data_IF_124126958933
#
_entry.id   IF_124126958933
#
_cell.length_a   1.000
_cell.length_b   1.000
_cell.length_c   1.000
_cell.angle_alpha   90.00
_cell.angle_beta   90.00
_cell.angle_gamma   90.00
#
_symmetry.space_group_name_H-M   'P 1'
#
loop_
_entity.id
_entity.type
_entity.pdbx_description
1 polymer ?
#
# COMPACT_ATOMS: atom_id res chain seq x y z
N UNK A 1 24.58 -7.84 8.82
CA UNK A 1 24.60 -7.89 7.21
C UNK A 1 23.75 -7.70 6.58
N UNK A 2 23.09 -6.29 6.80
CA UNK A 2 21.82 -5.55 6.11
C UNK A 2 22.54 -5.76 4.73
N UNK A 3 22.50 -6.71 3.74
CA UNK A 3 22.86 -6.97 2.71
C UNK A 3 21.88 -6.23 1.90
N UNK A 4 22.00 -5.69 1.01
CA UNK A 4 20.97 -5.57 0.18
C UNK A 4 20.23 -6.52 -0.62
N UNK A 5 20.08 -7.48 -0.27
CA UNK A 5 19.19 -8.61 -1.10
C UNK A 5 17.87 -8.05 -0.71
N UNK A 6 16.95 -6.71 -1.28
CA UNK A 6 15.98 -6.39 -1.94
C UNK A 6 15.55 -7.86 -3.15
N UNK A 7 15.08 -8.88 -2.78
CA UNK A 7 14.76 -9.64 -3.35
C UNK A 7 13.41 -8.93 -3.70
N UNK A 8 13.41 -8.36 -5.18
CA UNK A 8 12.47 -7.76 -6.40
C UNK A 8 11.31 -8.74 -6.41
N UNK A 9 10.13 -8.80 -5.72
CA UNK A 9 9.11 -9.46 -6.26
C UNK A 9 9.00 -10.11 -7.59
N UNK A 10 9.31 -11.21 -8.24
CA UNK A 10 8.99 -11.21 -9.77
C UNK A 10 7.16 -11.85 -9.95
N UNK A 11 7.20 -11.18 -11.21
CA UNK A 11 5.58 -11.37 -11.42
C UNK A 11 5.74 -12.60 -11.37
N UNK A 12 4.20 -13.21 -11.10
CA UNK A 12 3.73 -14.41 -11.00
C UNK A 12 4.91 -15.16 -10.00
N UNK A 13 5.56 -14.83 -9.25
CA UNK A 13 6.82 -15.80 -8.66
C UNK A 13 6.37 -15.30 -7.36
N UNK A 14 6.17 -16.45 -6.06
CA UNK A 14 6.15 -15.88 -4.60
C UNK A 14 7.66 -15.37 -4.55
N UNK A 15 7.57 -14.79 -3.30
CA UNK A 15 8.79 -14.56 -2.52
C UNK A 15 8.79 -14.92 -1.08
N UNK A 16 10.37 -14.93 -0.38
CA UNK A 16 10.35 -15.29 0.86
C UNK A 16 9.93 -14.17 1.85
N UNK A 17 9.18 -14.05 2.37
CA UNK A 17 8.85 -13.16 3.16
C UNK A 17 9.69 -12.44 4.33
N UNK A 18 10.50 -13.17 5.19
CA UNK A 18 11.41 -13.12 6.07
C UNK A 18 12.29 -12.34 4.97
N UNK A 19 12.78 -12.56 3.77
CA UNK A 19 13.79 -11.66 2.68
C UNK A 19 13.31 -10.33 2.27
N UNK A 20 11.64 -9.99 2.28
CA UNK A 20 11.20 -8.49 1.91
C UNK A 20 11.42 -7.90 3.31
N UNK A 21 11.18 -8.27 4.29
CA UNK A 21 11.18 -7.99 5.72
C UNK A 21 12.40 -6.95 6.13
N UNK A 22 13.76 -7.47 5.34
CA UNK A 22 14.96 -6.86 6.25
C UNK A 22 15.13 -5.16 5.33
N UNK A 23 14.28 -5.73 4.04
CA UNK A 23 14.68 -4.38 3.11
C UNK A 23 14.22 -3.21 3.78
N UNK A 24 13.10 -2.43 4.30
CA UNK A 24 12.44 -2.05 4.82
C UNK A 24 13.95 -0.96 5.63
N UNK A 25 14.15 -1.65 6.46
CA UNK A 25 15.51 -1.07 7.57
C UNK A 25 16.96 -0.67 7.07
N UNK A 26 17.40 -1.10 5.84
CA UNK A 26 18.28 -0.85 4.98
C UNK A 26 17.92 0.55 4.46
N UNK A 27 16.76 1.00 4.03
CA UNK A 27 16.23 2.03 4.08
C UNK A 27 16.52 3.39 5.10
N UNK A 28 16.03 2.63 6.24
CA UNK A 28 16.10 3.78 7.45
C UNK A 28 17.69 4.02 8.09
N UNK A 29 18.27 2.90 8.09
CA UNK A 29 19.62 3.43 8.63
C UNK A 29 20.58 3.80 7.48
N UNK A 30 20.15 4.06 5.83
CA UNK A 30 20.86 4.28 5.14
C UNK A 30 21.25 6.10 5.14
N UNK A 31 22.41 6.20 4.66
CA UNK A 31 23.22 8.21 4.85
C UNK A 31 22.01 9.08 4.97
N UNK A 32 22.70 10.15 5.43
CA UNK A 32 22.00 11.49 5.71
C UNK A 32 20.69 11.64 4.64
N UNK A 33 19.89 12.48 4.90
CA UNK A 33 18.92 12.52 4.10
C UNK A 33 19.15 13.69 2.79
N UNK A 34 18.89 13.79 1.69
CA UNK A 34 19.23 14.63 0.84
C UNK A 34 18.46 15.96 0.47
N UNK A 35 18.80 17.27 -0.04
CA UNK A 35 18.23 18.01 0.08
C UNK A 35 16.99 18.57 -0.72
N UNK A 36 16.93 17.40 -1.12
CA UNK A 36 15.85 17.28 -2.81
C UNK A 36 14.72 16.54 -2.16
N UNK A 37 13.54 16.93 -2.12
CA UNK A 37 11.91 15.82 -1.44
C UNK A 37 12.13 14.59 -2.97
N UNK A 38 11.97 13.57 -2.51
CA UNK A 38 11.49 12.43 -3.68
C UNK A 38 10.45 13.11 -5.14
N UNK A 39 10.58 12.56 -6.14
CA UNK A 39 10.14 13.01 -7.10
C UNK A 39 8.65 12.11 -7.24
N UNK A 40 8.79 11.12 -6.78
CA UNK A 40 7.51 10.35 -6.45
C UNK A 40 6.38 10.83 -5.81
N UNK A 41 6.78 11.86 -4.67
CA UNK A 41 6.06 12.34 -3.75
C UNK A 41 5.22 13.59 -4.20
N UNK A 42 5.02 14.18 -5.99
CA UNK A 42 4.55 15.14 -6.34
C UNK A 42 5.46 15.81 -7.52
N UNK A 43 5.15 16.24 -8.22
CA UNK A 43 6.26 16.91 -9.48
C UNK A 43 6.98 18.31 -8.40
N UNK A 44 6.25 18.78 -7.89
CA UNK A 44 6.32 20.33 -7.09
C UNK A 44 7.20 19.94 -6.36
N UNK A 45 7.73 19.33 -5.54
CA UNK A 45 8.73 19.23 -3.92
C UNK A 45 8.53 20.24 -3.16
N UNK A 46 7.03 20.54 -2.83
CA UNK A 46 5.95 21.01 -1.75
C UNK A 46 5.39 20.28 -0.89
N UNK A 47 5.08 21.51 -0.03
CA UNK A 47 4.42 20.78 0.91
C UNK A 47 3.05 20.18 0.23
N UNK A 48 3.04 19.08 0.70
CA UNK A 48 1.90 18.51 0.38
C UNK A 48 1.31 17.14 1.02
N UNK A 49 -0.15 17.09 1.02
CA UNK A 49 -0.72 15.54 1.62
C UNK A 49 -1.42 14.73 0.38
N UNK A 50 -0.39 13.35 0.32
CA UNK A 50 -1.27 12.61 -0.66
C UNK A 50 -2.31 11.56 0.42
N UNK A 51 -3.24 11.21 -0.18
CA UNK A 51 -4.21 10.30 0.77
C UNK A 51 -4.40 8.95 -0.54
N UNK A 52 -5.22 7.83 0.49
CA UNK A 52 -4.82 6.50 -0.22
C UNK A 52 -5.14 5.10 0.64
N UNK A 53 -4.45 4.23 0.30
CA UNK A 53 -4.92 2.80 0.30
C UNK A 53 -3.85 1.92 1.20
N UNK A 54 -3.88 1.71 2.07
CA UNK A 54 -2.80 -0.01 2.29
C UNK A 54 -3.82 -1.04 2.48
N UNK A 55 -2.83 -1.97 2.49
CA UNK A 55 -3.37 -3.77 2.47
C UNK A 55 -1.91 -4.24 2.75
N UNK A 56 -2.02 -5.47 3.42
CA UNK A 56 -1.13 -6.48 3.94
C UNK A 56 -1.69 -7.57 4.66
N UNK A 57 -0.90 -7.87 5.73
CA UNK A 57 -0.63 -8.96 6.36
C UNK A 57 -0.14 -9.00 7.94
N UNK A 58 -1.38 -9.11 8.61
CA UNK A 58 -0.63 -9.04 10.21
C UNK A 58 -0.63 -10.26 10.99
N UNK A 59 0.68 -10.50 11.67
CA UNK A 59 0.52 -11.63 12.30
C UNK A 59 0.33 -11.65 14.39
N UNK A 60 -0.57 -11.85 14.32
CA UNK A 60 -0.99 -11.25 16.01
C UNK A 60 -0.72 -12.83 16.73
N UNK A 61 0.50 -12.70 17.91
CA UNK A 61 1.02 -13.65 18.75
C UNK A 61 0.51 -13.31 20.20
N UNK A 62 -0.39 -14.39 20.24
CA UNK A 62 -0.91 -14.23 21.94
C UNK A 62 0.07 -14.77 22.87
N UNK A 63 -0.56 -14.41 24.30
CA UNK A 63 0.24 -14.60 25.56
C UNK A 63 1.06 -16.38 25.47
N UNK A 64 0.56 -17.04 24.95
CA UNK A 64 0.39 -18.64 24.54
C UNK A 64 2.03 -18.84 23.34
N UNK A 65 2.28 -18.01 23.05
CA UNK A 65 2.81 -17.83 21.92
C UNK A 65 2.38 -18.26 20.73
N UNK A 66 1.07 -18.87 20.60
CA UNK A 66 -0.21 -18.95 19.34
C UNK A 66 0.21 -17.86 18.05
N UNK A 67 0.65 -18.47 17.04
CA UNK A 67 0.28 -17.08 16.30
C UNK A 67 -0.66 -17.34 15.17
N UNK A 68 -1.76 -16.41 15.01
CA UNK A 68 -3.05 -16.12 14.14
C UNK A 68 -2.58 -15.51 13.11
N UNK A 69 -2.20 -15.60 11.59
CA UNK A 69 -2.25 -14.83 10.71
C UNK A 69 -3.65 -14.32 10.14
N UNK A 70 -3.53 -12.83 9.83
CA UNK A 70 -4.95 -12.46 8.95
C UNK A 70 -4.34 -11.43 7.81
N UNK A 71 -5.31 -11.07 7.23
CA UNK A 71 -5.18 -10.04 6.01
C UNK A 71 -5.85 -8.69 6.90
N UNK A 72 -5.78 -7.92 6.24
CA UNK A 72 -6.26 -6.37 6.60
C UNK A 72 -6.20 -5.61 5.25
N UNK A 73 -7.11 -4.44 5.66
CA UNK A 73 -7.27 -3.48 4.03
C UNK A 73 -7.84 -1.92 4.90
N UNK A 74 -7.07 -1.16 4.31
CA UNK A 74 -7.90 0.13 5.12
C UNK A 74 -9.32 0.52 4.07
N UNK A 75 -10.24 1.04 4.88
CA UNK A 75 -11.80 0.67 4.46
C UNK A 75 -11.84 1.81 3.04
N UNK A 76 -11.04 2.99 3.50
CA UNK A 76 -11.53 4.27 2.51
C UNK A 76 -10.09 5.16 2.03
N UNK A 77 -10.28 5.31 0.61
CA UNK A 77 -8.62 6.90 0.56
C UNK A 77 -8.45 7.32 1.50
N UNK A 78 -9.03 7.60 2.53
CA UNK A 78 -8.72 9.07 3.48
C UNK A 78 -7.81 8.39 4.79
N UNK A 79 -7.75 6.31 4.75
CA UNK A 79 -7.19 5.72 5.51
C UNK A 79 -5.28 6.11 5.39
N UNK A 80 -5.27 6.50 4.82
CA UNK A 80 -3.96 6.13 4.37
C UNK A 80 -3.47 7.69 3.94
N UNK A 81 -2.54 8.64 4.88
CA UNK A 81 -1.61 9.78 4.50
C UNK A 81 -1.05 10.01 4.82
N UNK A 82 0.26 10.64 3.41
CA UNK A 82 1.42 10.95 3.85
C UNK A 82 1.97 12.19 3.28
N UNK A 83 2.46 12.95 4.42
CA UNK A 83 2.80 14.38 4.07
C UNK A 83 3.89 14.48 3.97
N UNK A 84 4.39 15.58 2.90
CA UNK A 84 5.83 15.81 2.58
C UNK A 84 6.01 17.23 3.19
N UNK A 85 7.18 17.58 3.40
CA UNK A 85 7.89 19.31 3.94
C UNK A 85 9.57 19.50 2.77
N UNK A 86 8.45 19.88 1.78
CA UNK A 86 10.08 20.38 0.69
C UNK A 86 10.96 21.46 1.66
N UNK A 87 10.61 22.25 3.09
CA UNK A 87 11.25 22.79 3.70
C UNK A 87 12.43 22.47 4.37
N UNK A 88 12.03 20.88 4.51
CA UNK A 88 12.72 20.46 6.19
C UNK A 88 13.41 18.84 5.39
N UNK A 89 12.94 18.53 4.22
CA UNK A 89 13.17 17.55 3.40
C UNK A 89 12.94 16.18 4.42
N UNK A 90 11.27 16.02 4.37
CA UNK A 90 10.83 15.69 5.94
C UNK A 90 9.18 14.55 5.02
N UNK A 91 8.95 13.57 6.03
CA UNK A 91 7.66 13.20 5.96
C UNK A 91 7.06 12.72 7.02
N UNK A 92 5.91 12.62 6.78
CA UNK A 92 5.36 11.51 7.43
C UNK A 92 4.01 11.10 7.39
N UNK A 93 3.71 10.04 7.51
CA UNK A 93 2.45 9.34 7.41
C UNK A 93 1.36 8.71 8.23
N UNK A 94 0.19 8.16 7.98
CA UNK A 94 -1.10 7.70 8.96
C UNK A 94 -1.06 6.46 7.81
N UNK A 95 -1.30 5.48 8.43
CA UNK A 95 -2.07 4.01 7.99
C UNK A 95 -2.68 3.56 9.21
N UNK A 96 -4.35 3.76 8.68
CA UNK A 96 -5.49 3.50 9.37
C UNK A 96 -5.72 1.75 8.36
N UNK A 97 -6.26 0.96 9.31
CA UNK A 97 -6.90 -0.21 8.35
C UNK A 97 -7.46 -1.34 9.58
N UNK A 98 -8.20 -1.81 9.17
CA UNK A 98 -9.22 -3.13 9.81
C UNK A 98 -8.43 -4.78 9.45
N UNK A 99 -8.40 -5.48 10.12
CA UNK A 99 -8.41 -6.78 10.40
C UNK A 99 -9.67 -7.21 9.91
N UNK A 100 -9.80 -7.78 8.24
CA UNK A 100 -10.95 -8.38 7.49
C UNK A 100 -11.60 -9.05 8.28
N UNK A 101 -11.14 -10.37 9.35
CA UNK A 101 -11.41 -11.45 9.50
C UNK A 101 -11.72 -11.11 11.23
N UNK A 102 -11.58 -9.46 11.72
CA UNK A 102 -12.12 -9.20 12.97
C UNK A 102 -12.10 -7.54 12.69
N UNK A 103 -13.12 -7.07 12.39
CA UNK A 103 -13.99 -5.65 11.98
C UNK A 103 -13.75 -4.61 13.19
N UNK A 104 -13.80 -5.32 14.49
CA UNK A 104 -13.46 -4.68 15.66
C UNK A 104 -12.29 -4.69 15.81
N UNK A 105 -10.89 -4.84 15.15
CA UNK A 105 -9.25 -4.77 15.28
C UNK A 105 -9.31 -3.81 14.26
N UNK A 106 -9.20 -2.08 14.87
CA UNK A 106 -8.73 -0.99 13.60
C UNK A 106 -7.55 -0.48 14.08
N UNK A 107 -6.57 -0.22 13.83
CA UNK A 107 -5.40 0.09 13.56
C UNK A 107 -5.13 1.15 13.22
N UNK A 108 -4.65 2.48 14.23
CA UNK A 108 -3.87 3.82 13.27
C UNK A 108 -2.39 3.84 13.54
N UNK A 109 -1.72 3.84 12.95
CA UNK A 109 -0.32 3.73 13.15
C UNK A 109 0.11 4.81 12.27
N UNK A 110 1.17 5.84 13.01
CA UNK A 110 1.40 7.32 12.30
C UNK A 110 3.50 6.49 12.59
N UNK A 111 3.62 7.28 11.48
CA UNK A 111 5.47 7.47 11.51
C UNK A 111 5.86 8.86 10.86
N UNK A 112 7.14 8.61 11.10
CA UNK A 112 8.02 10.06 10.50
C UNK A 112 7.89 11.22 11.20
N UNK A 113 7.85 12.63 10.75
CA UNK A 113 7.38 14.27 11.33
C UNK A 113 7.75 14.96 10.27
N UNK A 114 7.18 16.07 9.66
CA UNK A 114 7.50 16.99 8.99
C UNK A 114 8.46 18.30 10.16
N UNK A 115 8.43 18.42 11.16
CA UNK A 115 8.54 19.07 12.07
C UNK A 115 9.66 18.30 13.34
N UNK A 116 10.41 19.10 13.24
CA UNK A 116 11.75 18.92 14.75
C UNK A 116 12.36 17.21 14.09
N UNK A 117 13.90 17.52 14.61
CA UNK A 117 14.87 16.16 14.86
C UNK A 117 14.44 15.58 16.30
N UNK A 118 14.25 14.52 15.73
CA UNK A 118 14.59 13.58 17.47
C UNK A 118 15.46 11.63 16.28
N UNK A 119 15.87 11.83 17.32
CA UNK A 119 16.48 9.99 16.47
C UNK A 119 15.67 9.40 15.91
N UNK A 120 14.15 9.30 16.53
CA UNK A 120 13.15 8.70 16.07
C UNK A 120 11.95 9.55 14.77
N UNK A 121 12.79 10.26 13.95
CA UNK A 121 11.72 10.70 13.11
C UNK A 121 12.46 10.73 11.77
N UNK A 122 11.38 10.50 11.28
CA UNK A 122 11.85 10.09 9.29
C UNK A 122 12.79 11.44 8.73
N UNK A 123 13.23 10.59 8.23
CA UNK A 123 14.26 11.21 6.88
C UNK A 123 14.05 10.56 5.48
N UNK A 124 14.11 11.59 4.40
CA UNK A 124 14.57 10.95 3.17
C UNK A 124 16.05 10.48 3.73
N UNK A 125 16.18 9.23 2.43
CA UNK A 125 17.85 8.68 2.71
C UNK A 125 18.42 8.72 0.87
N UNK A 126 17.29 9.06 0.27
CA UNK A 126 17.98 9.58 -1.55
C UNK A 126 17.42 10.16 -2.29
N UNK A 127 17.73 10.35 -3.21
CA UNK A 127 17.04 11.78 -4.08
C UNK A 127 15.36 10.27 -4.86
N UNK A 128 15.72 9.26 -4.42
CA UNK A 128 14.14 8.40 -5.21
C UNK A 128 13.50 7.63 -4.26
N UNK A 129 14.33 7.48 -3.03
CA UNK A 129 13.06 7.02 -1.83
C UNK A 129 13.53 7.90 -0.61
N UNK A 130 12.07 7.49 0.45
CA UNK A 130 12.72 7.63 1.48
C UNK A 130 11.89 6.57 2.60
N UNK A 131 12.62 6.94 3.78
CA UNK A 131 11.78 5.82 4.80
C UNK A 131 11.74 6.21 5.88
N UNK A 132 10.53 6.33 6.93
CA UNK A 132 10.19 6.53 7.60
C UNK A 132 10.80 5.71 9.08
N UNK A 133 11.23 6.61 10.32
CA UNK A 133 11.65 5.88 10.97
C UNK A 133 10.32 5.80 12.25
N UNK A 134 10.27 4.84 13.66
CA UNK A 134 9.01 4.62 14.02
C UNK A 134 8.91 5.99 15.13
N UNK A 135 7.93 6.73 15.56
CA UNK A 135 7.72 7.14 16.55
C UNK A 135 7.19 6.26 17.74
N UNK A 136 8.11 6.11 18.88
CA UNK A 136 7.68 5.48 19.84
C UNK A 136 6.03 5.24 20.53
N UNK A 137 5.47 6.54 20.49
CA UNK A 137 3.87 6.88 20.70
C UNK A 137 3.12 6.62 19.52
N UNK A 138 3.44 6.29 18.07
CA UNK A 138 2.86 6.21 16.96
C UNK A 138 1.74 5.13 16.62
N UNK A 139 1.01 4.78 17.72
CA UNK A 139 -0.19 3.91 17.32
C UNK A 139 -1.04 4.04 18.34
N UNK A 140 -2.24 3.54 17.55
CA UNK A 140 -3.59 3.20 18.51
C UNK A 140 -4.38 2.02 17.75
N UNK A 141 -5.15 1.27 18.56
CA UNK A 141 -6.30 0.32 18.23
C UNK A 141 -7.34 0.41 19.20
N UNK A 142 -8.24 0.20 19.14
CA UNK A 142 -9.24 -0.07 19.50
C UNK A 142 -9.31 -1.06 20.87
N UNK A 143 -8.79 -1.72 20.77
CA UNK A 143 -8.07 -2.54 21.80
C UNK A 143 -7.24 -2.05 22.85
N UNK A 144 -6.26 -0.88 22.70
CA UNK A 144 -5.17 -0.18 23.30
C UNK A 144 -4.18 0.56 22.36
N UNK A 145 -3.53 1.23 23.40
CA UNK A 145 -2.34 1.81 22.95
C UNK A 145 -1.23 0.76 22.52
N UNK A 146 -0.67 -0.01 21.98
CA UNK A 146 0.35 -0.75 21.74
C UNK A 146 1.89 0.20 21.82
N UNK A 147 2.67 -0.15 22.59
CA UNK A 147 4.14 0.30 22.05
C UNK A 147 4.50 -0.16 20.76
N UNK A 148 4.29 0.67 19.98
CA UNK A 148 4.97 0.54 18.50
C UNK A 148 6.54 0.61 17.79
N UNK A 149 7.30 -0.11 17.51
CA UNK A 149 8.30 -0.50 17.34
C UNK A 149 8.66 -0.81 16.03
N UNK A 150 10.05 -0.84 15.20
CA UNK A 150 10.19 -1.14 14.08
C UNK A 150 9.47 -0.43 12.77
N UNK A 151 8.58 0.78 13.19
CA UNK A 151 7.72 1.01 11.87
C UNK A 151 8.94 1.57 10.88
N UNK A 152 8.59 1.24 9.58
CA UNK A 152 9.38 1.76 8.48
C UNK A 152 8.86 1.48 6.95
N UNK A 153 8.95 2.80 6.45
CA UNK A 153 8.14 2.88 5.18
C UNK A 153 9.24 3.30 4.00
N UNK A 154 8.75 2.29 2.96
CA UNK A 154 9.65 2.45 1.64
C UNK A 154 8.40 3.03 0.88
N UNK A 155 9.10 3.85 -0.36
CA UNK A 155 8.43 4.39 -1.17
C UNK A 155 9.19 4.40 -2.49
N UNK A 156 7.94 3.91 -3.27
CA UNK A 156 8.80 3.78 -4.98
C UNK A 156 8.81 5.31 -5.66
N UNK A 157 9.93 5.64 -6.41
CA UNK A 157 10.52 6.75 -6.59
C UNK A 157 9.98 6.87 -8.86
N UNK A 158 8.65 7.86 -8.66
CA UNK A 158 8.18 7.84 -10.41
C UNK A 158 9.32 7.66 -11.19
N UNK A 159 11.00 7.31 -11.29
CA UNK A 159 11.28 7.68 -12.70
C UNK A 159 12.51 6.74 -12.43
N UNK A 160 12.94 5.41 -13.29
CA UNK A 160 13.94 5.47 -13.74
C UNK A 160 14.58 4.16 -12.88
N UNK A 161 14.25 3.96 -11.42
CA UNK A 161 15.14 2.89 -10.65
C UNK A 161 14.04 1.96 -10.15
N UNK A 162 12.90 1.72 -10.25
CA UNK A 162 12.03 1.13 -9.79
C UNK A 162 12.04 -0.52 -9.72
N UNK A 163 13.03 -1.10 -10.29
CA UNK A 163 13.28 -2.71 -10.89
C UNK A 163 14.08 -2.63 -9.41
N UNK A 164 13.73 -1.93 -8.20
CA UNK A 164 14.56 -2.77 -6.71
C UNK A 164 12.79 -3.08 -6.16
N UNK A 165 11.33 -2.61 -6.10
CA UNK A 165 10.74 -2.62 -5.69
C UNK A 165 9.71 -4.11 -6.89
N UNK A 166 9.99 -3.07 -7.75
CA UNK A 166 8.66 -4.64 -8.87
C UNK A 166 10.07 -5.05 -10.15
N UNK A 167 9.75 -6.39 -10.06
CA UNK A 167 10.39 -7.45 -10.60
C UNK A 167 10.71 -6.59 -12.74
N UNK A 168 11.91 -6.95 -13.36
CA UNK A 168 11.55 -6.44 -14.74
C UNK A 168 10.28 -7.02 -15.39
N UNK A 169 9.90 -6.26 -16.23
CA UNK A 169 8.89 -6.89 -16.82
C UNK A 169 7.22 -6.69 -16.72
N UNK A 170 7.46 -6.17 -14.87
CA UNK A 170 6.09 -5.55 -15.03
C UNK A 170 5.53 -4.03 -15.16
N UNK A 171 4.00 -3.79 -15.82
CA UNK A 171 4.09 -2.55 -16.20
C UNK A 171 3.68 -1.78 -14.36
N UNK A 172 5.02 -0.97 -14.12
CA UNK A 172 4.33 -0.10 -12.93
C UNK A 172 4.06 1.42 -13.47
N UNK A 173 3.00 2.09 -12.37
CA UNK A 173 2.78 3.56 -12.50
C UNK A 173 3.75 3.70 -12.25
N UNK A 174 4.55 4.76 -12.98
CA UNK A 174 5.86 5.50 -12.76
C UNK A 174 4.79 6.94 -13.35
N UNK A 175 4.04 7.55 -11.80
CA UNK A 175 3.56 8.10 -12.27
C UNK A 175 4.38 9.43 -10.93
N UNK A 176 3.81 10.47 -11.33
CA UNK A 176 4.71 11.82 -10.60
C UNK A 176 3.67 12.31 -9.49
N UNK A 177 2.47 11.86 -9.61
CA UNK A 177 1.11 12.32 -8.85
C UNK A 177 0.48 11.36 -8.06
N UNK A 178 1.31 10.38 -8.14
CA UNK A 178 0.70 9.27 -6.80
C UNK A 178 2.61 8.63 -6.65
N UNK A 179 2.33 8.04 -5.47
CA UNK A 179 3.27 7.22 -4.89
C UNK A 179 2.48 5.82 -4.31
N UNK A 180 3.87 4.81 -4.30
CA UNK A 180 3.30 3.74 -3.71
C UNK A 180 4.16 2.59 -3.54
N UNK A 181 4.25 1.88 -2.09
CA UNK A 181 5.62 0.90 -1.87
C UNK A 181 5.38 0.21 -0.79
N UNK A 182 6.09 -0.04 0.22
CA UNK A 182 6.30 -1.28 1.58
C UNK A 182 6.35 -0.28 2.45
N UNK A 183 5.46 -0.95 3.71
CA UNK A 183 5.58 -0.52 4.92
C UNK A 183 5.55 -1.97 6.18
N UNK A 184 6.23 -1.36 7.19
CA UNK A 184 6.49 -2.99 8.12
C UNK A 184 6.42 -2.05 9.52
N UNK A 185 5.62 -2.83 10.44
CA UNK A 185 5.74 -2.69 11.83
C UNK A 185 5.48 -3.28 12.98
N UNK A 186 5.94 -3.33 14.25
CA UNK A 186 5.94 -4.32 15.50
C UNK A 186 4.86 -3.02 15.98
N UNK A 187 3.97 -4.17 16.97
CA UNK A 187 3.36 -3.86 17.89
C UNK A 187 3.05 -4.63 19.46
N UNK A 188 3.19 -4.29 20.72
CA UNK A 188 3.25 -4.64 21.53
C UNK A 188 2.67 -3.96 22.97
N UNK A 189 1.73 -4.87 23.46
CA UNK A 189 0.63 -4.88 24.40
C UNK A 189 1.06 -4.94 25.18
N UNK A 190 1.50 -3.92 26.16
CA UNK A 190 2.02 -3.95 27.50
C UNK A 190 0.95 -3.68 28.64
N UNK A 191 0.32 -3.54 28.59
CA UNK A 191 -1.14 -2.74 29.43
C UNK A 191 -2.35 -2.89 28.54
N UNK A 192 -3.50 -3.25 29.60
CA UNK A 192 -4.90 -3.61 29.34
C UNK A 192 -5.37 -4.86 28.98
N UNK A 193 -6.14 -5.09 28.27
CA UNK A 193 -6.57 -6.65 28.29
C UNK A 193 -5.54 -7.29 27.54
N UNK A 194 -5.22 -7.05 26.17
CA UNK A 194 -3.69 -7.74 25.60
C UNK A 194 -2.65 -7.75 26.03
N UNK A 195 -2.26 -7.08 27.43
CA UNK A 195 -1.12 -7.48 27.52
C UNK A 195 -0.50 -8.40 27.34
N UNK A 196 0.92 -8.85 26.97
CA UNK A 196 1.48 -9.95 26.63
C UNK A 196 1.39 -10.60 25.51
N UNK A 197 0.62 -9.69 24.58
CA UNK A 197 0.16 -10.00 23.30
C UNK A 197 0.95 -8.96 22.31
N UNK A 198 1.79 -9.54 20.78
CA UNK A 198 2.57 -8.82 20.00
C UNK A 198 1.69 -8.82 18.97
N UNK A 199 1.97 -7.78 17.99
CA UNK A 199 2.13 -8.36 16.37
C UNK A 199 2.33 -8.19 15.61
N UNK A 200 2.61 -8.24 14.53
CA UNK A 200 3.55 -7.65 13.59
C UNK A 200 3.23 -7.96 12.16
N UNK A 201 2.96 -6.54 11.36
CA UNK A 201 3.24 -6.52 9.97
C UNK A 201 4.64 -6.49 9.10
N UNK A 202 4.62 -7.72 8.45
CA UNK A 202 6.05 -7.82 8.11
C UNK A 202 6.43 -6.98 6.88
N UNK A 203 5.37 -6.62 5.44
CA UNK A 203 5.51 -6.46 4.32
C UNK A 203 4.03 -5.85 4.14
N UNK A 204 3.50 -4.77 4.41
CA UNK A 204 2.44 -4.75 3.69
C UNK A 204 2.56 -3.33 2.25
N UNK A 205 1.56 -3.39 1.77
CA UNK A 205 1.62 -2.06 0.20
C UNK A 205 0.83 -1.43 0.77
N UNK A 206 1.37 -0.13 0.15
CA UNK A 206 0.78 1.55 0.46
C UNK A 206 0.40 2.14 -0.63
N UNK A 207 -0.37 2.35 -1.48
CA UNK A 207 -0.50 3.68 -2.70
C UNK A 207 -1.01 4.99 -2.01
N UNK A 208 -0.71 6.14 -2.85
CA UNK A 208 -1.24 7.26 -2.34
C UNK A 208 -1.01 8.48 -3.44
N UNK A 209 -1.68 9.36 -3.53
CA UNK A 209 -1.91 10.33 -4.70
C UNK A 209 -2.98 11.51 -4.60
N UNK A 210 -2.49 12.29 -5.20
CA UNK A 210 -3.51 13.67 -5.41
C UNK A 210 -5.06 13.25 -5.55
N UNK A 211 -5.78 13.49 -4.27
CA UNK A 211 -7.36 13.35 -5.02
C UNK A 211 -7.98 15.00 -5.34
N UNK A 212 -8.77 14.19 -6.70
CA UNK A 212 -9.41 15.25 -7.45
C UNK A 212 -10.47 15.48 -6.59
N UNK A 213 -11.48 16.61 -6.55
CA UNK A 213 -12.72 16.61 -6.16
C UNK A 213 -13.85 15.94 -6.71
N UNK A 214 -14.71 15.47 -6.02
CA UNK A 214 -15.86 14.73 -6.84
C UNK A 214 -16.38 15.03 -8.00
N UNK A 215 -16.46 16.36 -7.88
CA UNK A 215 -17.19 17.36 -9.02
C UNK A 215 -16.06 17.35 -10.37
N UNK A 216 -14.87 17.25 -10.60
CA UNK A 216 -13.93 17.26 -11.41
C UNK A 216 -13.99 15.84 -12.22
N UNK A 217 -14.36 14.67 -11.41
CA UNK A 217 -15.11 13.39 -12.04
C UNK A 217 -15.79 13.37 -13.33
N UNK A 218 -15.03 13.18 -14.67
CA UNK A 218 -15.90 13.09 -15.69
C UNK A 218 -17.33 12.28 -16.10
N UNK A 219 -18.29 13.20 -16.47
CA UNK A 219 -19.70 12.47 -16.45
C UNK A 219 -19.62 11.81 -17.36
N UNK A 220 -18.80 11.53 -18.65
CA UNK A 220 -18.74 11.11 -20.22
C UNK A 220 -17.24 10.11 -20.02
N UNK A 221 -17.76 9.77 -21.18
CA UNK A 221 -16.34 8.89 -21.81
C UNK A 221 -15.47 7.78 -21.15
N UNK A 222 -14.69 7.04 -21.68
CA UNK A 222 -14.07 6.20 -21.10
C UNK A 222 -12.67 6.27 -20.90
N UNK A 223 -11.96 5.63 -20.33
CA UNK A 223 -10.56 5.51 -19.91
C UNK A 223 -10.07 4.49 -19.63
N UNK A 224 -8.52 4.02 -20.34
CA UNK A 224 -7.78 2.72 -19.75
C UNK A 224 -7.13 3.11 -18.64
N UNK A 225 -6.66 2.38 -17.96
CA UNK A 225 -5.61 2.06 -16.57
C UNK A 225 -5.27 1.17 -16.76
N UNK A 226 -3.93 1.28 -16.71
CA UNK A 226 -2.49 -0.03 -16.75
C UNK A 226 -1.67 0.54 -15.94
N UNK A 227 -0.76 -0.27 -15.04
CA UNK A 227 0.06 -0.42 -14.15
C UNK A 227 -0.19 -2.32 -13.13
N UNK A 228 0.75 -2.34 -11.90
CA UNK A 228 0.73 -2.90 -11.09
C UNK A 228 -0.32 -3.40 -9.74
N UNK A 229 -0.49 -4.47 -9.63
CA UNK A 229 -0.63 -4.92 -8.01
C UNK A 229 0.25 -5.44 -7.35
N UNK A 230 0.40 -5.14 -6.36
CA UNK A 230 1.43 -6.24 -5.22
C UNK A 230 0.77 -6.59 -4.06
N UNK A 231 0.99 -7.45 -3.57
CA UNK A 231 0.56 -7.52 -2.07
C UNK A 231 1.17 -8.89 -1.40
N UNK A 232 0.55 -9.20 0.23
CA UNK A 232 0.75 -10.23 0.76
C UNK A 232 -0.10 -11.32 0.19
N UNK A 233 0.87 -12.95 0.78
CA UNK A 233 -0.35 -13.88 0.12
C UNK A 233 0.07 -14.73 1.29
N UNK A 234 -0.94 -15.32 1.77
CA UNK A 234 -0.73 -16.72 2.94
C UNK A 234 -1.77 -18.18 1.88
N UNK A 235 -0.69 -18.80 1.48
CA UNK A 235 -1.15 -19.65 0.76
C UNK A 235 -0.24 -21.19 2.17
N UNK A 236 -1.79 -21.88 2.42
CA UNK A 236 -1.04 -23.38 3.39
C UNK A 236 -0.22 -22.85 4.26
N UNK A 237 -0.63 -21.74 4.78
CA UNK A 237 0.75 -21.37 6.20
C UNK A 237 1.88 -20.65 5.35
N UNK A 238 2.25 -20.64 4.26
CA UNK A 238 3.37 -20.05 3.89
C UNK A 238 2.95 -18.59 3.68
N UNK A 239 3.74 -17.38 3.49
CA UNK A 239 3.46 -16.03 3.85
C UNK A 239 5.14 -15.50 2.73
N UNK A 240 4.05 -14.41 1.75
CA UNK A 240 4.87 -14.20 0.85
C UNK A 240 4.63 -12.79 0.04
N UNK A 241 5.13 -12.28 -1.19
CA UNK A 241 4.96 -11.12 -1.48
C UNK A 241 4.81 -11.49 -3.07
N UNK A 242 3.28 -11.28 -3.83
CA UNK A 242 3.25 -11.57 -5.17
C UNK A 242 3.46 -10.06 -5.92
N UNK A 243 3.51 -10.48 -6.71
CA UNK A 243 2.69 -9.36 -8.09
C UNK A 243 2.47 -9.42 -9.12
N UNK A 244 1.47 -9.07 -9.73
CA UNK A 244 0.59 -8.72 -11.21
C UNK A 244 0.37 -8.03 -11.95
N UNK A 245 -0.12 -7.78 -13.08
CA UNK A 245 -0.85 -6.48 -13.91
C UNK A 245 -1.84 -6.07 -13.60
N UNK A 246 -2.14 -4.37 -13.00
CA UNK A 246 -3.53 -4.49 -12.84
C UNK A 246 -3.61 -3.31 -14.60
N UNK A 247 -5.09 -3.67 -14.43
CA UNK A 247 -5.62 -2.97 -15.77
C UNK A 247 -7.18 -2.54 -15.39
N UNK A 248 -7.79 -1.42 -15.90
CA UNK A 248 -9.22 -1.24 -15.44
C UNK A 248 -9.23 -0.54 -16.77
N UNK A 249 -10.58 -0.69 -16.99
CA UNK A 249 -11.46 0.34 -18.80
C UNK A 249 -12.70 0.73 -17.82
N UNK A 250 -12.43 1.91 -17.79
CA UNK A 250 -13.63 3.09 -17.11
C UNK A 250 -14.00 3.42 -17.57
N UNK A 251 -15.85 3.70 -17.79
CA UNK A 251 -16.58 3.89 -18.39
C UNK A 251 -17.46 5.10 -17.63
N UNK A 252 -16.93 6.53 -17.87
CA UNK A 252 -17.50 7.27 -16.84
C UNK A 252 -19.38 7.72 -16.32
N UNK A 253 -19.88 7.20 -17.64
CA UNK A 253 -21.48 7.35 -18.11
C UNK A 253 -22.19 6.66 -17.27
N UNK A 254 -22.08 5.23 -17.10
CA UNK A 254 -22.15 4.01 -16.73
C UNK A 254 -21.55 4.47 -14.83
N UNK A 255 -20.59 4.99 -14.55
CA UNK A 255 -19.86 4.91 -13.24
C UNK A 255 -19.26 2.93 -13.35
N UNK A 256 -19.10 2.62 -14.36
CA UNK A 256 -18.30 1.06 -13.63
C UNK A 256 -17.17 1.01 -14.46
N UNK A 257 -16.22 0.02 -14.08
CA UNK A 257 -15.21 -0.42 -14.79
C UNK A 257 -15.10 -1.63 -14.46
N UNK A 258 -14.31 -2.47 -15.69
CA UNK A 258 -13.83 -4.01 -15.74
C UNK A 258 -12.44 -3.52 -15.16
N UNK A 259 -12.41 -4.36 -14.40
CA UNK A 259 -11.53 -4.49 -13.42
C UNK A 259 -10.49 -5.76 -13.27
N UNK A 260 -9.42 -5.44 -13.66
CA UNK A 260 -8.49 -7.09 -13.49
C UNK A 260 -7.13 -6.88 -13.07
N UNK A 261 -6.65 -7.58 -12.54
CA UNK A 261 -5.21 -8.15 -11.83
C UNK A 261 -4.92 -9.28 -12.60
N UNK A 262 -3.90 -9.64 -13.41
CA UNK A 262 -3.34 -10.72 -14.17
C UNK A 262 -2.15 -11.20 -13.45
N UNK A 263 -1.96 -12.37 -13.62
CA UNK A 263 -0.89 -13.25 -12.85
C UNK A 263 -0.20 -12.77 -11.92
N UNK A 264 -1.30 -12.25 -10.88
CA UNK A 264 -0.91 -12.45 -9.38
C UNK A 264 -0.94 -13.74 -8.81
N UNK A 265 0.07 -14.08 -8.44
CA UNK A 265 0.62 -15.33 -7.88
C UNK A 265 -0.30 -16.59 -8.32
N UNK A 266 0.26 -16.76 -10.24
CA UNK A 266 0.26 -16.99 -10.82
C UNK A 266 -1.26 -17.26 -11.36
N UNK A 267 -2.44 -16.37 -10.81
CA UNK A 267 -3.99 -16.38 -10.95
C UNK A 267 -3.87 -14.74 -11.55
N UNK A 268 -5.20 -15.00 -12.67
CA UNK A 268 -5.75 -13.67 -13.21
C UNK A 268 -7.61 -13.57 -12.50
N UNK A 269 -7.59 -12.34 -12.13
CA UNK A 269 -8.93 -11.89 -12.05
C UNK A 269 -9.52 -10.89 -12.01
N UNK A 270 -10.69 -11.05 -12.28
CA UNK A 270 -11.83 -10.22 -12.61
C UNK A 270 -13.35 -9.68 -12.04
N UNK A 271 -13.37 -8.04 -12.37
CA UNK A 271 -14.97 -7.86 -11.90
C UNK A 271 -15.42 -6.24 -12.39
N UNK A 272 -16.57 -6.34 -11.66
CA UNK A 272 -17.01 -5.17 -12.26
C UNK A 272 -16.42 -4.13 -10.94
N UNK A 273 -16.05 -3.08 -11.21
CA UNK A 273 -16.31 -2.20 -10.32
C UNK A 273 -16.86 -0.84 -10.33
N UNK A 274 -17.67 -0.41 -9.23
CA UNK A 274 -18.93 0.74 -9.48
C UNK A 274 -18.47 2.09 -8.36
N UNK A 275 -19.28 3.19 -8.99
CA UNK A 275 -19.07 4.34 -8.19
C UNK A 275 -20.44 4.82 -8.09
N UNK A 276 -20.47 5.44 -6.55
CA UNK A 276 -22.01 5.61 -6.30
C UNK A 276 -22.05 6.87 -6.95
N UNK A 277 -23.71 7.58 -7.25
CA UNK A 277 -23.52 8.60 -7.72
C UNK A 277 -22.86 10.03 -7.11
N UNK A 278 -23.18 9.83 -5.67
CA UNK A 278 -22.58 11.44 -4.77
C UNK A 278 -20.98 11.07 -4.93
N UNK A 279 -20.11 9.94 -4.88
CA UNK A 279 -19.00 9.72 -4.70
C UNK A 279 -18.38 9.15 -6.07
N UNK A 280 -18.14 9.92 -7.56
CA UNK A 280 -17.87 9.37 -8.34
C UNK A 280 -16.36 9.10 -8.64
N UNK A 281 -15.55 9.80 -7.70
CA UNK A 281 -14.22 9.35 -7.31
C UNK A 281 -13.84 8.12 -7.38
N UNK A 282 -14.79 7.57 -6.19
CA UNK A 282 -14.20 6.30 -5.44
C UNK A 282 -15.25 5.46 -6.10
N UNK A 283 -14.52 3.93 -6.29
CA UNK A 283 -15.19 3.12 -6.71
C UNK A 283 -14.69 1.80 -5.81
N UNK A 284 -15.52 0.30 -6.07
CA UNK A 284 -15.48 -0.55 -5.18
C UNK A 284 -16.40 -2.03 -6.32
N UNK A 285 -15.92 -2.89 -6.44
CA UNK A 285 -16.51 -4.20 -6.83
C UNK A 285 -16.08 -5.85 -6.03
N UNK A 286 -16.99 -7.02 -6.28
CA UNK A 286 -16.20 -7.99 -6.01
C UNK A 286 -15.49 -8.01 -7.47
N UNK A 287 -14.41 -9.10 -7.47
CA UNK A 287 -13.41 -9.83 -8.18
C UNK A 287 -13.52 -11.32 -8.19
N UNK A 288 -13.41 -11.78 -8.94
CA UNK A 288 -13.26 -13.63 -9.27
C UNK A 288 -12.10 -13.95 -9.88
N UNK A 289 -11.21 -15.24 -9.76
CA UNK A 289 -10.20 -15.61 -9.90
C UNK A 289 -10.62 -16.50 -11.66
N UNK A 290 -10.57 -15.91 -12.47
CA UNK A 290 -10.61 -16.45 -13.90
C UNK A 290 -9.87 -17.52 -14.48
N UNK A 291 -8.52 -17.76 -14.48
CA UNK A 291 -7.88 -18.38 -14.81
C UNK A 291 -6.35 -18.78 -13.46
N UNK A 292 -5.60 -19.33 -14.04
CA UNK A 292 -4.45 -20.34 -13.25
C UNK A 292 -5.03 -20.66 -12.29
N UNK A 293 -3.94 -20.06 -10.95
CA UNK A 293 -4.17 -20.36 -9.68
C UNK A 293 -5.52 -19.64 -9.13
N UNK A 294 -5.98 -18.59 -9.66
CA UNK A 294 -7.20 -17.84 -9.26
C UNK A 294 -8.51 -19.03 -9.25
N UNK A 295 -8.67 -19.54 -10.19
CA UNK A 295 -9.79 -20.28 -10.12
C UNK A 295 -10.30 -20.69 -8.58
N UNK A 296 -11.82 -20.64 -8.33
CA UNK A 296 -12.23 -20.83 -7.22
C UNK A 296 -11.99 -20.21 -5.85
N UNK A 297 -11.05 -19.15 -6.51
CA UNK A 297 -11.12 -17.88 -5.82
C UNK A 297 -12.17 -16.63 -5.99
N UNK A 298 -11.70 -16.17 -4.69
CA UNK A 298 -12.67 -14.85 -5.16
C UNK A 298 -12.57 -13.63 -3.88
N UNK A 299 -12.73 -12.29 -3.76
CA UNK A 299 -11.99 -11.19 -3.74
C UNK A 299 -13.00 -10.06 -3.69
N UNK A 300 -12.59 -8.40 -3.50
CA UNK A 300 -13.01 -7.09 -3.75
C UNK A 300 -11.92 -6.79 -3.56
N UNK A 301 -12.16 -5.52 -4.64
CA UNK A 301 -11.36 -4.46 -4.91
C UNK A 301 -12.11 -2.97 -4.85
N UNK A 302 -11.75 -2.25 -4.31
CA UNK A 302 -11.85 -1.03 -3.83
C UNK A 302 -10.60 0.09 -4.64
N UNK A 303 -10.89 1.58 -4.61
CA UNK A 303 -10.13 2.36 -5.11
C UNK A 303 -10.77 3.88 -5.10
N UNK A 304 -9.68 4.74 -5.79
CA UNK A 304 -10.02 6.26 -6.17
C UNK A 304 -9.11 6.81 -7.29
N UNK A 305 -10.11 7.43 -8.09
CA UNK A 305 -9.06 8.54 -9.16
C UNK A 305 -8.44 9.13 -8.26
N UNK A 306 -6.90 9.42 -9.25
CA UNK A 306 -5.76 10.08 -8.77
C UNK A 306 -5.87 11.41 -9.66
N UNK A 307 -5.52 12.42 -9.39
CA UNK A 307 -5.01 13.73 -10.27
C UNK A 307 -3.67 14.20 -10.56
N UNK A 308 -3.62 14.21 -11.98
CA UNK A 308 -2.03 15.56 -12.10
C UNK A 308 -2.61 16.57 -12.29
N UNK A 309 -1.48 17.04 -12.26
CA UNK A 309 -1.47 18.67 -12.38
C UNK A 309 -2.47 19.46 -13.94
N UNK A 310 -2.56 17.86 -14.59
CA UNK A 310 -3.19 18.71 -16.13
C UNK A 310 -4.07 17.68 -15.89
N UNK A 311 -4.72 16.65 -15.51
CA UNK A 311 -5.69 15.68 -15.07
C UNK A 311 -6.45 15.12 -13.40
N UNK A 312 -7.86 15.50 -13.90
CA UNK A 312 -8.50 15.16 -12.48
C UNK A 312 -8.97 13.66 -12.25
N UNK A 313 -8.21 13.03 -13.64
CA UNK A 313 -8.11 11.08 -13.75
C UNK A 313 -6.92 10.97 -14.59
N UNK A 314 -6.19 11.38 -13.87
CA UNK A 314 -4.56 10.84 -14.26
C UNK A 314 -4.18 9.19 -13.86
N UNK A 315 -4.70 9.09 -13.03
CA UNK A 315 -4.24 7.69 -12.50
C UNK A 315 -6.02 7.04 -11.36
N UNK A 316 -5.09 5.90 -11.52
CA UNK A 316 -5.92 4.88 -10.42
C UNK A 316 -5.33 3.74 -9.03
N UNK A 317 -5.71 4.38 -8.14
CA UNK A 317 -4.91 3.29 -6.85
C UNK A 317 -5.98 2.77 -5.79
N UNK A 318 -6.13 1.26 -5.70
CA UNK A 318 -6.82 1.25 -4.55
C UNK A 318 -5.82 -0.08 -3.47
N UNK A 319 -6.75 -0.58 -3.01
CA UNK A 319 -6.08 -1.55 -2.35
C UNK A 319 -7.49 -2.78 -3.07
N UNK A 320 -7.10 -4.31 -2.74
CA UNK A 320 -7.92 -5.49 -3.09
C UNK A 320 -7.82 -6.61 -1.63
N UNK A 321 -8.40 -7.59 -1.84
CA UNK A 321 -8.23 -8.72 -1.54
C UNK A 321 -8.79 -10.04 -1.80
N UNK A 322 -8.50 -11.38 -1.66
CA UNK A 322 -8.34 -12.40 -2.50
C UNK A 322 -8.50 -13.54 -1.65
N UNK A 323 -9.31 -14.33 -1.48
CA UNK A 323 -9.73 -15.38 -0.59
C UNK A 323 -10.13 -16.79 -1.27
N UNK A 324 -10.03 -17.91 -0.98
CA UNK A 324 -9.81 -19.17 -1.57
C UNK A 324 -10.04 -20.31 -0.52
N UNK A 325 -9.52 -21.68 -0.88
CA UNK A 325 -9.66 -23.16 0.27
C UNK A 325 -7.79 -23.01 0.66
N UNK A 326 -7.34 -22.37 1.96
CA UNK A 326 -6.27 -22.44 2.35
C UNK A 326 -5.62 -21.33 1.92
N UNK A 327 -6.09 -20.14 1.25
CA UNK A 327 -5.36 -19.21 0.38
C UNK A 327 -5.85 -18.00 0.56
N UNK A 328 -5.12 -16.71 1.17
CA UNK A 328 -5.50 -15.40 1.75
C UNK A 328 -4.74 -14.40 0.67
N UNK A 329 -4.98 -13.16 0.72
CA UNK A 329 -4.00 -12.60 -0.18
C UNK A 329 -5.00 -10.91 0.28
N UNK A 330 -3.76 -9.53 0.93
CA UNK A 330 -4.26 -8.25 0.90
C UNK A 330 -3.13 -7.98 0.22
N UNK A 331 -3.30 -6.54 -0.73
CA UNK A 331 -2.35 -5.89 -1.65
C UNK A 331 -3.37 -4.90 -2.06
N UNK A 332 -1.85 -3.64 -2.59
CA UNK A 332 -2.56 -2.50 -3.51
C UNK A 332 -2.55 -2.60 -4.90
N UNK A 333 -3.06 -1.95 -5.15
CA UNK A 333 -2.62 -1.52 -7.14
C UNK A 333 -2.29 0.03 -7.62
N UNK A 334 -1.81 0.28 -8.26
CA UNK A 334 -1.69 1.48 -8.72
C UNK A 334 -1.50 1.58 -10.62
N UNK A 335 -2.42 2.54 -11.04
CA UNK A 335 -1.91 2.42 -12.67
C UNK A 335 -2.28 3.61 -13.23
N UNK A 336 -1.90 4.36 -14.44
CA UNK A 336 -1.63 5.54 -15.13
C UNK A 336 -3.14 5.16 -15.86
N UNK A 337 -3.87 6.36 -16.52
CA UNK A 337 -4.42 6.31 -17.45
C UNK A 337 -3.34 6.40 -18.80
N UNK A 338 -3.70 5.64 -19.94
CA UNK A 338 -3.46 5.59 -20.89
C UNK A 338 -3.20 6.09 -22.22
N UNK A 339 -2.82 6.95 -23.00
CA UNK A 339 -3.33 8.06 -24.09
C UNK A 339 -4.40 7.66 -24.81
#
# INVERSE_FOLDING_TARGET
DLSPDLVTPQAGASQDFETLTKSPYYYVTASAPTTNAPAGLGASRTNQTLYGYTAGQLDMRDTAGTITTTQFASGNVNDVSVTTSATNNRASASMAFTDVNNPYNSYDLKFGSTTGLNANSSSFIDDQRYALGSSPTGGSTNNGNPVVTNLAMVTHQGVGNDADLLPAGVSYCDCEFMSWGYWMGDMQYTTGPRAGESERVHVATWVAGTLPSQAEIPLSGTALYKGHATGNVNNNGASYVAVGEFRQVWNFSSRQGAFQINNFDGGDYSGITSAPIGTPRDFSGNITGINGTGIGRTGAAQGSFFASPTSPIAGQGGNFTINGANYSAAGTFAGSKQP
#
